data_IF_634119652416
#
_entry.id   IF_634119652416
#
_cell.length_a   1.000
_cell.length_b   1.000
_cell.length_c   1.000
_cell.angle_alpha   90.00
_cell.angle_beta   90.00
_cell.angle_gamma   90.00
#
_symmetry.space_group_name_H-M   'P 1'
#
loop_
_entity.id
_entity.type
_entity.pdbx_description
1 polymer ?
#
# COMPACT_ATOMS: atom_id res chain seq x y z
N UNK A 1 -7.80 -3.91 16.83
CA UNK A 1 -9.11 -4.90 17.85
C UNK A 1 -8.49 -6.41 17.50
N UNK A 2 -8.47 -6.85 18.97
CA UNK A 2 -8.54 -8.42 18.64
C UNK A 2 -9.22 -9.34 19.48
N UNK A 3 -10.56 -9.70 18.30
CA UNK A 3 -11.66 -10.08 18.55
C UNK A 3 -11.78 -11.36 18.75
N UNK A 4 -10.60 -12.06 19.67
CA UNK A 4 -10.65 -12.94 20.77
C UNK A 4 -9.47 -13.94 21.15
N UNK A 5 -9.56 -14.60 22.18
CA UNK A 5 -7.96 -14.95 22.68
C UNK A 5 -8.57 -16.32 23.42
N UNK A 6 -8.11 -17.54 22.56
CA UNK A 6 -8.85 -19.11 22.97
C UNK A 6 -7.68 -19.31 24.19
N UNK A 7 -8.34 -19.27 25.68
CA UNK A 7 -7.84 -20.13 26.42
C UNK A 7 -7.12 -21.51 26.54
N UNK A 8 -7.58 -22.31 25.45
CA UNK A 8 -7.70 -23.90 25.28
C UNK A 8 -7.11 -24.01 24.20
N UNK A 9 -6.44 -23.26 23.02
CA UNK A 9 -7.05 -23.66 21.72
C UNK A 9 -5.55 -23.70 21.12
N UNK A 10 -6.09 -25.06 20.07
CA UNK A 10 -4.23 -25.20 19.48
C UNK A 10 -4.04 -24.03 18.38
N UNK A 11 -2.40 -23.80 18.56
CA UNK A 11 -2.22 -22.41 17.83
C UNK A 11 -1.67 -23.08 16.94
N UNK A 12 -1.30 -22.11 15.68
CA UNK A 12 -0.69 -22.51 14.82
C UNK A 12 -0.02 -21.59 13.90
N UNK A 13 0.87 -20.67 14.27
CA UNK A 13 2.07 -19.80 14.27
C UNK A 13 2.86 -19.98 12.90
N UNK A 14 2.76 -19.23 12.16
CA UNK A 14 3.16 -19.56 10.73
C UNK A 14 4.24 -17.94 10.61
N UNK A 15 5.01 -18.22 10.85
CA UNK A 15 6.55 -17.34 10.27
C UNK A 15 7.04 -17.21 9.11
N UNK A 16 6.92 -16.60 8.19
CA UNK A 16 7.13 -16.62 6.79
C UNK A 16 8.87 -16.23 6.76
N UNK A 17 9.88 -16.54 5.67
CA UNK A 17 11.67 -16.11 5.52
C UNK A 17 12.27 -15.88 7.26
N UNK A 18 12.46 -17.27 8.22
CA UNK A 18 12.98 -16.95 9.09
C UNK A 18 14.36 -16.27 9.82
N UNK A 19 14.59 -16.56 8.30
CA UNK A 19 16.36 -16.19 8.12
C UNK A 19 16.48 -14.48 8.08
N UNK A 20 15.31 -14.12 7.73
CA UNK A 20 15.10 -12.67 7.45
C UNK A 20 14.56 -11.88 8.60
N UNK A 21 14.67 -12.50 9.29
CA UNK A 21 13.54 -12.04 10.87
C UNK A 21 14.63 -12.43 12.05
N UNK A 22 15.35 -13.49 12.16
CA UNK A 22 15.95 -13.40 13.13
C UNK A 22 17.44 -13.63 12.74
N UNK A 23 17.97 -13.61 12.09
CA UNK A 23 19.47 -13.49 11.45
C UNK A 23 20.01 -11.97 11.41
N UNK A 24 18.96 -10.92 10.52
CA UNK A 24 18.92 -10.03 10.50
C UNK A 24 18.99 -9.44 12.41
N UNK A 25 18.19 -9.37 12.98
CA UNK A 25 18.13 -8.88 14.25
C UNK A 25 18.20 -9.64 15.22
N UNK A 26 19.43 -9.68 16.17
CA UNK A 26 20.02 -10.44 17.39
C UNK A 26 18.43 -9.72 18.58
N UNK A 27 18.10 -8.93 18.47
CA UNK A 27 16.79 -8.54 19.17
C UNK A 27 15.68 -9.25 19.27
N UNK A 28 15.50 -9.50 17.86
CA UNK A 28 14.54 -10.18 17.07
C UNK A 28 14.34 -11.82 18.20
N UNK A 29 15.59 -12.26 17.44
CA UNK A 29 16.00 -13.55 17.79
C UNK A 29 15.74 -13.64 19.56
N UNK A 30 16.29 -12.84 20.17
CA UNK A 30 16.56 -13.20 21.65
C UNK A 30 14.99 -12.82 22.19
N UNK A 31 14.14 -11.69 21.62
CA UNK A 31 12.63 -11.57 22.14
C UNK A 31 12.15 -12.70 21.71
N UNK A 32 12.01 -13.39 20.38
CA UNK A 32 11.38 -14.44 20.09
C UNK A 32 11.77 -15.75 21.13
N UNK A 33 13.12 -16.36 21.30
CA UNK A 33 13.52 -16.99 22.16
C UNK A 33 12.88 -17.01 23.62
N UNK A 34 13.14 -16.09 24.40
CA UNK A 34 12.41 -15.53 25.96
C UNK A 34 10.71 -15.64 25.45
N UNK A 35 10.00 -15.77 24.67
CA UNK A 35 8.66 -15.74 24.08
C UNK A 35 8.04 -17.07 24.38
N UNK A 36 9.26 -17.88 23.36
CA UNK A 36 9.07 -19.04 23.02
C UNK A 36 9.20 -20.23 24.57
N UNK A 37 9.82 -19.82 25.16
CA UNK A 37 10.21 -20.65 26.22
C UNK A 37 8.62 -20.16 27.43
N UNK A 38 7.68 -19.09 27.36
CA UNK A 38 6.91 -18.90 28.10
C UNK A 38 5.73 -19.07 27.25
N UNK A 39 5.75 -19.85 26.19
CA UNK A 39 4.57 -20.39 25.41
C UNK A 39 4.23 -21.46 26.27
N UNK A 40 3.51 -21.73 26.61
CA UNK A 40 2.22 -22.91 27.49
C UNK A 40 1.02 -23.21 26.40
N UNK A 41 1.01 -24.73 26.38
CA UNK A 41 -0.44 -25.22 25.75
C UNK A 41 0.04 -25.78 24.19
N UNK A 42 -0.62 -26.15 23.55
CA UNK A 42 -0.89 -26.39 22.24
C UNK A 42 -0.34 -25.56 20.94
N UNK A 43 0.85 -25.15 21.28
CA UNK A 43 1.08 -24.49 20.29
C UNK A 43 2.24 -25.24 19.15
N UNK A 44 2.40 -25.20 17.82
CA UNK A 44 3.02 -25.47 16.43
C UNK A 44 2.98 -23.92 15.96
N UNK A 45 4.64 -24.08 15.96
CA UNK A 45 5.30 -23.16 14.90
C UNK A 45 5.92 -23.52 13.84
N UNK A 46 5.40 -23.22 12.82
CA UNK A 46 6.18 -23.11 11.23
C UNK A 46 7.10 -22.12 10.75
N UNK A 47 8.14 -22.29 10.71
CA UNK A 47 9.24 -21.65 9.66
C UNK A 47 9.23 -21.63 8.64
N UNK A 48 9.54 -20.74 7.43
CA UNK A 48 9.88 -21.22 6.18
C UNK A 48 11.31 -20.17 6.03
N UNK A 49 11.57 -20.88 4.86
CA UNK A 49 13.24 -20.29 4.32
C UNK A 49 12.98 -20.56 2.64
N UNK A 50 13.46 -19.90 1.63
CA UNK A 50 13.63 -19.98 0.23
C UNK A 50 15.17 -20.26 0.24
N UNK A 51 15.32 -20.54 -0.62
CA UNK A 51 16.50 -21.43 -1.42
C UNK A 51 16.83 -20.73 -2.72
N UNK A 52 17.56 -19.69 -2.85
CA UNK A 52 18.21 -19.24 -4.42
C UNK A 52 19.09 -20.13 -4.50
N UNK A 53 18.76 -20.90 -6.13
CA UNK A 53 19.58 -21.59 -6.74
C UNK A 53 20.75 -21.37 -6.65
N UNK A 54 21.50 -20.24 -6.31
CA UNK A 54 23.12 -19.93 -6.65
C UNK A 54 24.07 -20.15 -4.96
N UNK A 55 23.43 -20.13 -3.70
CA UNK A 55 23.42 -20.65 -2.50
C UNK A 55 24.00 -21.84 -2.63
N UNK A 56 25.06 -22.31 -3.15
CA UNK A 56 25.43 -23.69 -2.68
C UNK A 56 26.23 -23.44 -1.04
N UNK A 57 25.74 -23.72 -0.03
CA UNK A 57 25.66 -23.87 1.21
C UNK A 57 24.60 -23.77 1.68
N UNK A 58 24.22 -25.30 2.43
CA UNK A 58 23.45 -25.83 3.37
C UNK A 58 23.51 -25.74 4.31
N UNK A 59 24.21 -24.56 5.10
CA UNK A 59 24.45 -23.82 6.54
C UNK A 59 23.39 -23.80 7.12
N UNK A 60 22.65 -24.62 8.14
CA UNK A 60 22.08 -24.43 9.10
C UNK A 60 22.85 -23.11 9.79
N UNK A 61 21.99 -22.15 9.85
CA UNK A 61 22.47 -21.27 11.18
C UNK A 61 21.95 -22.04 12.29
N UNK A 62 23.16 -21.90 13.47
CA UNK A 62 22.76 -22.64 14.81
C UNK A 62 22.16 -22.25 15.69
N UNK A 63 21.43 -20.87 15.45
CA UNK A 63 20.85 -20.25 16.11
C UNK A 63 18.97 -20.40 15.40
N UNK A 64 18.82 -20.78 13.84
CA UNK A 64 17.56 -21.37 13.54
C UNK A 64 17.23 -22.58 14.00
N UNK A 65 18.15 -23.19 13.96
CA UNK A 65 18.38 -25.13 14.04
C UNK A 65 17.79 -25.03 16.00
N UNK A 66 18.18 -24.04 16.94
CA UNK A 66 17.91 -23.96 18.43
C UNK A 66 16.75 -23.81 18.34
N UNK A 67 15.64 -22.75 17.24
CA UNK A 67 14.29 -22.71 17.77
C UNK A 67 13.65 -23.11 16.46
N UNK A 68 14.16 -24.50 15.44
CA UNK A 68 13.33 -25.06 14.85
C UNK A 68 13.86 -25.91 14.37
N UNK A 69 14.01 -27.36 15.84
CA UNK A 69 14.51 -28.36 15.45
C UNK A 69 14.35 -29.31 14.31
N UNK A 70 13.23 -29.10 13.53
CA UNK A 70 12.59 -30.23 13.12
C UNK A 70 12.35 -29.52 11.25
N UNK A 71 12.88 -29.93 10.55
CA UNK A 71 13.68 -29.46 9.49
C UNK A 71 12.67 -30.18 8.39
N UNK A 72 11.95 -29.99 7.46
CA UNK A 72 10.93 -30.52 6.39
C UNK A 72 11.92 -29.80 5.19
N UNK A 73 12.59 -30.83 4.56
CA UNK A 73 12.98 -30.26 3.04
C UNK A 73 11.56 -30.39 1.94
N UNK A 74 11.35 -29.34 1.41
CA UNK A 74 10.43 -29.57 0.20
C UNK A 74 11.34 -29.76 -1.16
N UNK A 75 10.85 -30.81 -1.66
CA UNK A 75 11.97 -30.63 -3.33
C UNK A 75 10.96 -30.69 -3.80
N UNK A 76 11.36 -30.49 -5.15
CA UNK A 76 10.15 -30.64 -6.30
C UNK A 76 9.80 -32.33 -6.83
N UNK A 77 8.99 -32.80 -7.42
CA UNK A 77 8.66 -33.92 -7.58
C UNK A 77 9.82 -34.22 -9.30
N UNK A 78 9.92 -35.60 -8.69
CA UNK A 78 10.86 -36.03 -9.85
C UNK A 78 10.60 -36.67 -10.91
N UNK A 79 9.04 -36.93 -11.22
CA UNK A 79 9.04 -37.04 -12.64
C UNK A 79 8.40 -36.21 -13.25
N UNK A 80 8.33 -36.02 -14.26
CA UNK A 80 8.44 -34.93 -15.55
C UNK A 80 6.85 -34.59 -15.40
N UNK A 81 6.10 -35.44 -15.60
CA UNK A 81 4.51 -34.79 -15.53
C UNK A 81 3.96 -34.16 -14.56
N UNK A 82 4.21 -35.05 -12.97
CA UNK A 82 4.16 -34.24 -12.25
C UNK A 82 4.66 -33.24 -11.73
N UNK A 83 6.12 -32.93 -12.14
CA UNK A 83 6.87 -31.53 -11.98
C UNK A 83 5.94 -30.54 -12.54
N UNK A 84 5.54 -30.88 -13.77
CA UNK A 84 4.88 -29.75 -14.82
C UNK A 84 3.40 -29.24 -13.95
N UNK A 85 2.73 -30.45 -13.45
CA UNK A 85 1.53 -29.86 -12.78
C UNK A 85 1.82 -29.50 -11.62
N UNK A 86 2.93 -29.76 -10.64
CA UNK A 86 3.55 -28.83 -10.01
C UNK A 86 3.82 -27.35 -9.98
N UNK A 87 4.95 -26.79 -10.94
CA UNK A 87 4.77 -26.08 -11.45
C UNK A 87 3.80 -24.75 -11.59
N UNK A 88 2.98 -25.56 -12.08
CA UNK A 88 1.66 -24.97 -12.90
C UNK A 88 0.58 -24.42 -11.42
N UNK A 89 0.61 -25.32 -10.70
CA UNK A 89 -0.13 -25.10 -9.33
C UNK A 89 0.78 -24.08 -8.54
N UNK A 90 1.99 -24.17 -8.54
CA UNK A 90 2.88 -23.07 -7.92
C UNK A 90 2.63 -21.74 -8.38
N UNK A 91 2.97 -21.38 -9.54
CA UNK A 91 2.78 -20.58 -10.28
C UNK A 91 1.31 -20.10 -9.68
N UNK A 92 0.37 -20.37 -10.29
CA UNK A 92 -1.37 -19.90 -9.73
C UNK A 92 -1.34 -19.48 -8.97
N UNK A 93 -0.81 -20.45 -7.44
CA UNK A 93 -0.75 -20.38 -5.75
C UNK A 93 -0.22 -19.14 -5.89
N UNK A 94 1.25 -18.31 -6.56
CA UNK A 94 1.54 -17.75 -5.88
C UNK A 94 1.15 -16.30 -7.09
N UNK A 95 0.39 -16.50 -7.88
CA UNK A 95 0.04 -15.30 -8.64
C UNK A 95 -1.36 -14.49 -7.64
N UNK A 96 -2.19 -15.46 -7.04
CA UNK A 96 -2.90 -15.55 -6.47
C UNK A 96 -2.85 -14.93 -4.96
N UNK A 97 -1.82 -15.48 -4.52
CA UNK A 97 -1.16 -14.89 -2.73
C UNK A 97 -0.71 -13.57 -3.58
N UNK A 98 -0.02 -13.07 -4.26
CA UNK A 98 0.51 -11.86 -4.94
C UNK A 98 -0.94 -10.90 -4.94
N UNK A 99 -1.82 -11.11 -5.34
CA UNK A 99 -2.84 -10.37 -5.31
C UNK A 99 -3.50 -10.16 -4.14
N UNK A 100 -3.45 -11.25 -3.18
CA UNK A 100 -4.44 -11.28 -2.02
C UNK A 100 -3.96 -10.18 -1.39
N UNK A 101 -2.48 -10.42 -1.51
CA UNK A 101 -1.52 -9.44 -0.74
C UNK A 101 -1.69 -7.76 -0.93
N UNK A 102 -1.47 -7.55 -2.03
CA UNK A 102 -1.90 -6.56 -2.79
C UNK A 102 -2.85 -5.69 -2.52
N UNK A 103 -4.06 -6.48 -2.53
CA UNK A 103 -5.58 -6.10 -2.17
C UNK A 103 -5.49 -5.49 -0.50
N UNK A 104 -4.61 -6.25 0.15
CA UNK A 104 -4.62 -6.33 1.81
C UNK A 104 -4.16 -5.00 1.93
N UNK A 105 -2.80 -4.59 1.04
CA UNK A 105 -2.07 -3.58 1.18
C UNK A 105 -2.95 -2.13 0.77
N UNK A 106 -3.21 -1.66 -0.28
CA UNK A 106 -4.13 -1.17 -0.50
C UNK A 106 -5.35 -0.83 -0.03
N UNK A 107 -6.03 -2.01 0.77
CA UNK A 107 -7.18 -1.62 2.00
C UNK A 107 -6.58 -1.13 3.32
N UNK A 108 -5.33 -1.54 3.34
CA UNK A 108 -4.94 -1.19 4.58
C UNK A 108 -4.26 0.27 4.21
N UNK A 109 -3.67 0.92 3.43
CA UNK A 109 -3.33 2.45 3.25
C UNK A 109 -4.94 3.13 2.90
N UNK A 110 -5.54 2.78 2.40
CA UNK A 110 -7.28 3.42 2.72
C UNK A 110 -7.67 3.66 4.07
N UNK A 111 -7.49 2.53 4.76
CA UNK A 111 -8.21 2.20 6.00
C UNK A 111 -7.59 3.15 6.91
N UNK A 112 -6.46 3.75 6.70
CA UNK A 112 -5.11 4.42 7.67
C UNK A 112 -5.27 5.69 6.89
N UNK A 113 -5.83 6.46 5.97
CA UNK A 113 -6.69 7.56 5.26
C UNK A 113 -8.20 7.72 5.23
N UNK A 114 -8.70 6.91 6.50
CA UNK A 114 -9.99 7.04 6.65
C UNK A 114 -10.99 6.87 5.32
N UNK A 115 -10.55 6.01 4.35
CA UNK A 115 -11.47 5.61 3.09
C UNK A 115 -11.70 4.01 3.43
N UNK A 116 -12.83 3.41 2.90
CA UNK A 116 -13.05 2.34 2.35
C UNK A 116 -13.61 2.26 1.07
N UNK A 117 -13.54 1.02 0.35
CA UNK A 117 -13.77 0.38 -0.83
C UNK A 117 -14.85 -0.46 -1.00
N UNK A 118 -15.86 -0.85 -1.02
CA UNK A 118 -16.96 -1.75 -0.47
C UNK A 118 -16.46 -2.53 -1.61
N UNK A 119 -15.91 -2.87 -2.80
CA UNK A 119 -16.38 -3.20 -3.87
C UNK A 119 -14.70 -3.52 -4.30
N UNK A 120 -13.38 -3.09 -3.58
CA UNK A 120 -12.14 -3.61 -3.69
C UNK A 120 -11.64 -5.10 -4.54
N UNK A 121 -12.79 -6.00 -4.26
CA UNK A 121 -12.23 -7.49 -4.86
C UNK A 121 -12.82 -7.51 -5.95
N UNK A 122 -14.05 -6.48 -6.33
CA UNK A 122 -14.09 -6.67 -8.09
C UNK A 122 -12.84 -6.01 -8.91
N UNK A 123 -12.26 -5.60 -8.50
CA UNK A 123 -10.98 -4.77 -9.35
C UNK A 123 -10.02 -6.50 -10.25
N UNK A 124 -9.75 -5.55 -11.27
CA UNK A 124 -9.42 -7.27 -12.03
C UNK A 124 -7.58 -7.55 -11.38
N UNK A 125 -7.28 -8.39 -11.57
CA UNK A 125 -5.67 -8.85 -11.29
C UNK A 125 -4.72 -7.78 -12.12
N UNK A 126 -4.64 -7.22 -13.50
CA UNK A 126 -3.86 -6.67 -13.45
C UNK A 126 -4.37 -5.28 -12.99
N UNK A 127 -5.54 -4.40 -12.83
CA UNK A 127 -5.26 -3.35 -12.06
C UNK A 127 -4.79 -3.23 -10.61
N UNK A 128 -5.45 -4.37 -9.70
CA UNK A 128 -4.75 -4.28 -8.66
C UNK A 128 -3.11 -4.53 -8.57
N UNK A 129 -2.79 -5.26 -9.43
CA UNK A 129 -0.94 -5.24 -9.73
C UNK A 129 -0.27 -3.48 -9.92
N UNK A 130 -1.05 -3.01 -10.92
CA UNK A 130 -0.88 -1.34 -11.05
C UNK A 130 -0.85 -0.79 -10.05
N UNK A 131 -2.15 -0.91 -9.02
CA UNK A 131 -2.10 0.04 -7.89
C UNK A 131 -1.04 -0.14 -7.04
N UNK A 132 -0.50 -1.46 -6.86
CA UNK A 132 0.24 -1.70 -6.04
C UNK A 132 1.62 -1.47 -6.17
N UNK A 133 1.76 -0.72 -7.49
CA UNK A 133 3.24 0.31 -7.77
C UNK A 133 3.02 1.72 -7.47
N UNK A 134 1.69 2.27 -7.16
CA UNK A 134 1.68 3.43 -7.12
C UNK A 134 0.80 3.99 -5.46
N UNK A 135 0.90 2.94 -5.07
CA UNK A 135 0.57 2.50 -3.16
C UNK A 135 0.57 4.22 -2.88
N UNK A 136 1.26 4.81 -2.76
CA UNK A 136 1.93 5.94 -1.57
C UNK A 136 0.19 7.16 -2.18
N UNK A 137 0.09 7.12 -3.17
CA UNK A 137 -0.72 8.39 -4.21
C UNK A 137 -2.00 8.27 -4.57
N UNK A 138 -2.05 6.31 -4.16
CA UNK A 138 -3.86 5.54 -4.25
C UNK A 138 -4.52 6.43 -3.28
N UNK A 139 -4.48 7.40 -2.35
CA UNK A 139 -5.33 7.57 -1.03
C UNK A 139 -6.12 8.85 -1.71
N UNK A 140 -4.97 9.52 -1.71
CA UNK A 140 -4.89 11.18 -2.11
C UNK A 140 -5.56 10.94 -3.55
N UNK A 141 -5.34 10.52 -4.51
CA UNK A 141 -5.64 10.12 -5.90
C UNK A 141 -7.33 9.77 -5.83
N UNK A 142 -8.19 9.12 -5.00
CA UNK A 142 -8.76 8.34 -5.12
C UNK A 142 -10.23 9.36 -4.58
N UNK A 143 -9.37 9.71 -3.17
CA UNK A 143 -10.15 11.48 -2.57
C UNK A 143 -10.60 12.14 -3.97
N UNK A 144 -9.41 12.66 -4.28
CA UNK A 144 -9.48 14.04 -5.61
C UNK A 144 -10.28 13.36 -6.60
N UNK A 145 -10.71 12.10 -6.80
CA UNK A 145 -11.80 12.08 -7.97
C UNK A 145 -12.92 11.99 -7.61
N UNK A 146 -13.30 11.17 -6.25
CA UNK A 146 -14.89 11.09 -5.31
C UNK A 146 -15.08 12.64 -5.22
N UNK A 147 -14.23 13.48 -5.15
CA UNK A 147 -15.01 15.12 -4.62
C UNK A 147 -15.04 15.73 -6.37
N UNK A 148 -14.14 15.20 -7.18
CA UNK A 148 -14.83 15.56 -8.63
C UNK A 148 -15.59 15.42 -9.53
N UNK A 149 -16.16 13.91 -9.06
CA UNK A 149 -17.46 13.02 -9.89
C UNK A 149 -18.02 12.93 -9.04
N UNK A 150 -18.43 13.17 -7.70
CA UNK A 150 -19.58 13.29 -6.77
C UNK A 150 -19.46 14.46 -5.69
N UNK A 151 -20.94 14.99 -5.85
CA UNK A 151 -21.24 16.41 -5.16
C UNK A 151 -21.69 15.98 -3.73
N UNK A 152 -22.17 14.77 -3.44
CA UNK A 152 -21.96 14.10 -1.64
C UNK A 152 -21.91 13.10 -1.83
N UNK A 153 -20.34 12.81 -1.41
CA UNK A 153 -19.41 11.55 -0.98
C UNK A 153 -20.44 10.94 0.12
N UNK A 154 -20.64 9.85 0.12
CA UNK A 154 -20.94 8.88 1.16
C UNK A 154 -20.08 8.49 2.15
N UNK A 155 -20.51 8.77 3.53
CA UNK A 155 -19.59 8.71 4.77
C UNK A 155 -20.33 7.35 5.53
N UNK A 156 -19.69 6.19 6.06
CA UNK A 156 -20.27 5.13 6.79
C UNK A 156 -18.80 5.26 7.93
N UNK A 157 -19.77 5.21 9.08
CA UNK A 157 -18.50 5.21 10.45
C UNK A 157 -17.48 6.56 10.21
N UNK A 158 -17.73 7.50 10.32
CA UNK A 158 -16.48 8.64 9.73
C UNK A 158 -15.52 8.14 8.14
N UNK A 159 -16.04 7.14 8.06
CA UNK A 159 -14.64 7.18 6.68
C UNK A 159 -15.42 7.16 5.49
N UNK A 160 -14.88 8.25 4.28
CA UNK A 160 -15.39 8.06 2.74
C UNK A 160 -15.36 6.82 2.42
N UNK A 161 -16.17 6.72 1.57
CA UNK A 161 -16.81 5.14 1.03
C UNK A 161 -16.21 5.61 -0.44
N UNK A 162 -15.26 4.80 -1.24
CA UNK A 162 -15.49 5.40 -2.46
C UNK A 162 -15.35 3.52 -3.29
N UNK A 163 -15.71 3.10 -4.73
CA UNK A 163 -16.04 2.35 -5.52
C UNK A 163 -14.55 2.00 -6.30
N UNK A 164 -14.53 0.95 -6.56
CA UNK A 164 -13.40 0.57 -7.74
C UNK A 164 -13.14 0.94 -8.86
N UNK A 165 -14.43 1.90 -8.93
CA UNK A 165 -14.46 2.48 -10.52
C UNK A 165 -13.58 4.06 -9.91
N UNK A 166 -13.51 4.48 -8.73
CA UNK A 166 -12.92 5.88 -8.56
C UNK A 166 -11.14 5.37 -8.57
N UNK A 167 -10.96 3.70 -7.85
CA UNK A 167 -9.45 3.35 -7.92
C UNK A 167 -9.35 3.15 -9.63
N UNK A 168 -9.88 2.45 -9.90
CA UNK A 168 -9.25 1.96 -11.47
C UNK A 168 -9.34 3.59 -12.49
N UNK A 169 -10.04 4.66 -11.98
CA UNK A 169 -9.96 5.80 -12.67
C UNK A 169 -8.22 6.38 -12.44
N UNK A 170 -7.71 6.28 -11.12
CA UNK A 170 -6.95 6.83 -10.82
C UNK A 170 -5.42 6.27 -11.90
N UNK A 171 -5.79 4.75 -12.07
CA UNK A 171 -4.52 3.92 -13.21
C UNK A 171 -4.94 5.01 -14.21
N UNK A 172 -5.90 5.27 -14.47
CA UNK A 172 -5.94 6.19 -16.27
C UNK A 172 -5.22 7.76 -15.87
N UNK A 173 -5.20 8.35 -15.13
CA UNK A 173 -4.55 9.14 -14.87
C UNK A 173 -3.40 8.85 -14.71
N UNK A 174 -2.87 7.97 -13.85
CA UNK A 174 -1.08 8.19 -13.71
C UNK A 174 -0.78 7.43 -14.95
N UNK A 175 -1.57 6.49 -16.10
CA UNK A 175 -0.47 6.24 -17.11
C UNK A 175 -0.85 7.55 -18.48
N UNK A 176 -2.06 8.36 -18.37
CA UNK A 176 -2.00 9.25 -19.02
C UNK A 176 -0.62 10.44 -18.48
N UNK A 177 -0.42 10.27 -17.10
CA UNK A 177 0.95 11.39 -16.99
C UNK A 177 2.38 10.91 -17.24
N UNK A 178 2.28 9.28 -17.48
CA UNK A 178 3.19 8.89 -18.18
C UNK A 178 3.52 9.03 -19.85
N UNK A 179 2.82 8.97 -20.52
CA UNK A 179 2.14 9.23 -21.64
C UNK A 179 2.61 10.59 -21.91
N UNK A 180 2.40 11.83 -21.22
CA UNK A 180 2.64 12.81 -21.73
C UNK A 180 4.39 13.06 -21.61
N UNK A 181 4.93 12.27 -20.75
CA UNK A 181 6.43 12.07 -20.34
C UNK A 181 6.84 11.20 -21.69
N UNK A 182 6.31 10.28 -22.37
CA UNK A 182 6.94 9.53 -23.58
C UNK A 182 6.58 10.52 -24.57
N UNK A 183 5.83 11.17 -25.31
CA UNK A 183 5.17 11.94 -26.21
C UNK A 183 6.27 13.30 -26.18
N UNK A 184 6.56 13.50 -25.42
CA UNK A 184 7.65 14.47 -25.32
C UNK A 184 9.55 13.59 -25.53
N UNK A 185 9.49 12.79 -25.85
CA UNK A 185 11.05 11.70 -26.31
C UNK A 185 10.78 11.25 -27.59
N UNK A 186 10.47 12.14 -28.67
CA UNK A 186 10.78 11.91 -30.02
C UNK A 186 11.68 13.24 -30.44
N UNK A 187 12.95 13.45 -29.29
CA UNK A 187 13.86 14.06 -29.83
C UNK A 187 15.30 13.61 -29.67
N UNK A 188 16.46 13.32 -29.57
CA UNK A 188 17.96 12.93 -29.30
C UNK A 188 17.86 12.37 -28.08
N UNK A 189 18.92 10.94 -28.03
CA UNK A 189 19.91 10.29 -27.19
C UNK A 189 20.42 11.15 -26.21
N UNK A 190 20.12 10.92 -25.16
CA UNK A 190 21.21 10.86 -24.21
C UNK A 190 20.29 9.96 -22.67
N UNK A 191 22.03 9.54 -22.25
CA UNK A 191 21.15 8.58 -21.07
C UNK A 191 20.35 9.28 -19.64
N UNK A 192 19.57 8.01 -19.00
CA UNK A 192 19.29 8.09 -17.66
C UNK A 192 19.40 8.96 -17.34
N UNK A 193 17.87 10.06 -16.88
CA UNK A 193 18.16 11.42 -16.10
C UNK A 193 17.33 10.58 -14.93
N UNK A 194 17.92 10.46 -13.56
CA UNK A 194 17.36 10.56 -12.07
C UNK A 194 16.94 11.61 -12.44
N UNK A 195 15.23 11.15 -11.74
CA UNK A 195 14.60 12.56 -11.27
C UNK A 195 15.40 13.55 -10.90
N UNK A 196 15.01 14.87 -11.44
CA UNK A 196 15.90 16.05 -11.01
C UNK A 196 15.98 16.04 -9.53
N UNK A 197 17.09 16.14 -8.54
CA UNK A 197 16.84 16.67 -7.25
C UNK A 197 15.84 17.81 -7.24
N UNK A 198 14.93 17.80 -5.59
CA UNK A 198 14.21 19.11 -5.99
C UNK A 198 14.68 20.20 -6.36
N UNK A 199 14.30 21.11 -7.06
CA UNK A 199 15.35 22.47 -7.58
C UNK A 199 14.61 22.85 -6.17
N UNK A 200 15.50 24.26 -5.82
CA UNK A 200 15.65 25.21 -4.70
C UNK A 200 13.98 25.76 -4.62
N UNK A 201 13.04 25.68 -5.82
CA UNK A 201 11.79 26.43 -5.83
C UNK A 201 11.09 25.39 -5.66
N UNK A 202 10.96 24.31 -5.32
CA UNK A 202 9.88 22.90 -5.58
C UNK A 202 10.54 22.68 -3.67
N UNK A 203 12.06 22.24 -3.59
CA UNK A 203 11.55 22.76 -1.88
C UNK A 203 11.29 23.91 -1.16
N UNK A 204 11.63 25.06 -1.47
CA UNK A 204 10.85 26.42 -0.69
C UNK A 204 9.53 26.20 -0.72
N UNK A 205 8.93 25.49 -2.25
CA UNK A 205 6.96 25.34 -2.17
C UNK A 205 6.50 24.30 -1.34
N UNK A 206 7.46 23.68 -0.68
CA UNK A 206 6.73 22.06 0.04
C UNK A 206 7.66 22.79 2.15
N UNK A 207 8.20 23.77 1.55
CA UNK A 207 8.26 24.28 3.38
C UNK A 207 7.12 25.36 3.55
N UNK A 208 6.64 25.75 2.45
CA UNK A 208 5.51 26.81 2.88
C UNK A 208 3.90 26.15 2.85
N UNK A 209 4.42 24.83 2.58
CA UNK A 209 3.01 23.94 2.05
C UNK A 209 2.60 23.30 4.02
N UNK A 210 0.83 23.75 3.92
CA UNK A 210 0.77 23.46 5.14
C UNK A 210 -0.28 22.17 4.70
N UNK A 211 -0.30 21.17 5.43
CA UNK A 211 -0.83 19.60 5.41
C UNK A 211 -2.30 20.09 6.14
N UNK A 212 -3.28 19.07 4.89
CA UNK A 212 -4.33 19.71 4.97
C UNK A 212 -5.21 19.05 6.88
N UNK A 213 -4.39 18.17 6.73
CA UNK A 213 -4.46 17.55 8.49
C UNK A 213 -4.31 18.60 9.74
N UNK A 214 -3.12 19.55 9.22
CA UNK A 214 -2.45 20.51 10.06
C UNK A 214 -3.18 22.01 10.11
N UNK A 215 -4.59 22.27 9.11
CA UNK A 215 -5.30 23.64 8.94
C UNK A 215 -5.48 23.70 10.50
N UNK A 216 -5.31 24.49 11.39
CA UNK A 216 -5.61 24.70 12.69
C UNK A 216 -5.65 26.11 12.24
N UNK A 217 -6.15 26.74 11.31
CA UNK A 217 -6.92 27.97 10.94
C UNK A 217 -8.10 28.28 10.07
N UNK A 218 -9.26 28.84 10.32
CA UNK A 218 -10.43 28.97 9.45
C UNK A 218 -10.66 30.74 9.20
N UNK A 219 -11.40 30.71 8.20
CA UNK A 219 -11.61 32.12 7.86
C UNK A 219 -12.41 33.07 9.27
N UNK A 220 -12.88 32.38 10.28
CA UNK A 220 -13.25 33.12 11.56
C UNK A 220 -12.10 33.69 11.80
N UNK A 221 -10.60 32.95 12.00
CA UNK A 221 -9.78 33.36 12.49
C UNK A 221 -8.75 34.82 11.51
N UNK A 222 -9.29 35.44 10.59
CA UNK A 222 -8.97 36.31 10.31
C UNK A 222 -9.33 37.49 10.44
N UNK A 223 -8.46 38.44 10.71
CA UNK A 223 -8.51 39.78 11.43
C UNK A 223 -9.01 40.58 10.37
N UNK A 224 -10.15 40.37 9.98
CA UNK A 224 -11.19 41.59 9.18
C UNK A 224 -12.73 41.19 9.69
N UNK A 225 -13.28 42.42 9.23
CA UNK A 225 -14.90 42.36 9.13
C UNK A 225 -15.44 41.29 8.74
N UNK A 226 -16.75 40.56 9.10
CA UNK A 226 -17.54 39.69 8.66
C UNK A 226 -18.09 40.02 6.77
N UNK A 227 -17.75 41.14 6.47
CA UNK A 227 -18.03 41.46 5.16
C UNK A 227 -17.17 40.77 4.17
N UNK A 228 -15.94 41.65 4.59
CA UNK A 228 -14.53 41.32 3.82
C UNK A 228 -14.56 40.03 3.85
N UNK A 229 -14.53 39.15 5.11
CA UNK A 229 -14.54 37.61 4.79
C UNK A 229 -15.34 36.74 3.90
N UNK A 230 -16.60 37.27 3.81
CA UNK A 230 -17.90 36.68 3.20
C UNK A 230 -17.16 37.09 1.50
N UNK A 231 -16.85 38.24 0.98
CA UNK A 231 -16.22 39.10 -0.23
C UNK A 231 -15.44 37.56 -0.38
N UNK A 232 -14.38 37.57 0.61
CA UNK A 232 -12.95 36.75 0.37
C UNK A 232 -13.54 35.53 -0.05
N UNK A 233 -14.38 34.77 0.74
CA UNK A 233 -15.35 33.56 0.82
C UNK A 233 -15.46 33.14 -0.72
N UNK A 234 -16.48 34.22 -1.20
CA UNK A 234 -17.04 34.20 -2.69
C UNK A 234 -16.06 34.78 -3.79
N UNK A 235 -15.27 35.29 -3.61
CA UNK A 235 -13.73 35.81 -4.41
C UNK A 235 -13.01 34.16 -4.16
N UNK A 236 -12.73 33.55 -3.61
CA UNK A 236 -11.58 32.39 -3.21
C UNK A 236 -12.16 30.80 -3.44
N UNK A 237 -13.18 30.57 -2.54
CA UNK A 237 -14.16 29.09 -2.07
C UNK A 237 -15.28 29.28 -3.45
N UNK A 238 -15.95 29.96 -3.86
CA UNK A 238 -16.89 29.96 -4.66
C UNK A 238 -16.94 29.44 -6.08
N UNK A 239 -15.52 30.36 -6.88
CA UNK A 239 -14.89 29.48 -7.79
C UNK A 239 -14.23 28.49 -8.18
N UNK A 240 -13.80 28.20 -6.42
CA UNK A 240 -13.41 26.72 -6.39
C UNK A 240 -14.40 25.65 -6.37
N UNK A 241 -15.30 25.96 -5.69
CA UNK A 241 -16.78 25.22 -5.35
C UNK A 241 -17.06 24.47 -6.45
N UNK A 242 -17.43 26.00 -6.96
CA UNK A 242 -18.56 26.06 -8.09
C UNK A 242 -17.90 26.70 -9.40
N UNK A 243 -16.74 25.87 -10.28
CA UNK A 243 -16.07 26.50 -11.28
C UNK A 243 -16.67 26.11 -12.45
N UNK A 244 -18.32 25.78 -12.76
CA UNK A 244 -18.91 25.72 -13.83
C UNK A 244 -19.81 27.68 -13.14
N UNK A 245 -19.58 27.87 -12.58
CA UNK A 245 -20.93 29.05 -12.65
C UNK A 245 -19.23 30.21 -12.90
N UNK A 246 -18.35 30.31 -13.10
CA UNK A 246 -17.02 31.28 -13.12
C UNK A 246 -16.15 31.11 -14.64
N UNK A 247 -16.84 29.94 -15.27
CA UNK A 247 -16.57 29.78 -16.58
C UNK A 247 -16.47 31.22 -17.46
N UNK A 248 -15.21 31.71 -17.58
CA UNK A 248 -15.35 32.83 -18.68
C UNK A 248 -15.92 32.74 -20.15
N UNK A 249 -16.97 32.83 -20.99
CA UNK A 249 -17.07 32.68 -22.13
C UNK A 249 -16.56 34.21 -22.86
N UNK A 250 -14.88 33.66 -22.27
CA UNK A 250 -13.59 34.73 -22.98
C UNK A 250 -12.78 33.87 -24.14
#
# INVERSE_FOLDING_TARGET
>A
VLVSLSETGSVVLYIKDVEKIFLRSPRMYNLFKKLFNKLSGSVLILGSRSYNSKDNCVKFDEKLTMLFPCNIEIKPPQDESRLKIWKDQLEEAMKKTQLKNNRNHIAEVLAENDIDCDDLNSISHNDIMQLSNHIKEIAASAIFYQLMDDKHPEYRNEKLIISAKSLCHVLTVFQEGENIENDNKKTKNEPEKNVPPDNAFEESIRQELIPANEIGVTFSDIGASDDVKESLQEAIILPLRRPDLFKGDG
#
